data_IF_422784683189
#
_entry.id   IF_422784683189
#
_cell.length_a   1.000
_cell.length_b   1.000
_cell.length_c   1.000
_cell.angle_alpha   90.00
_cell.angle_beta   90.00
_cell.angle_gamma   90.00
#
_symmetry.space_group_name_H-M   'P 1'
#
loop_
_entity.id
_entity.type
_entity.pdbx_description
1 polymer ?
#
# COMPACT_ATOMS: atom_id res chain seq x y z
N UNK A 1 -8.73 -0.47 -8.99
CA UNK A 1 -8.91 -1.68 -7.75
C UNK A 1 -9.16 -1.16 -6.94
N UNK A 2 -9.78 -1.36 -6.17
CA UNK A 2 -10.10 -1.10 -4.72
C UNK A 2 -10.09 -2.54 -3.54
N UNK A 3 -9.56 -2.02 -2.88
CA UNK A 3 -9.28 -3.05 -1.72
C UNK A 3 -9.56 -2.32 -0.43
N UNK A 4 -10.32 -3.15 0.53
CA UNK A 4 -10.91 -2.73 2.13
C UNK A 4 -10.72 -3.94 3.14
N UNK A 5 -9.74 -3.45 3.51
CA UNK A 5 -9.19 -4.48 4.49
C UNK A 5 -9.73 -3.95 6.50
N UNK A 6 -9.58 -4.90 7.48
CA UNK A 6 -9.59 -4.70 8.61
C UNK A 6 -8.57 -5.48 9.18
N UNK A 7 -8.76 -5.37 10.74
CA UNK A 7 -8.01 -5.91 11.25
C UNK A 7 -7.92 -7.31 11.11
N UNK A 8 -8.37 -8.38 10.90
CA UNK A 8 -8.45 -9.54 10.41
C UNK A 8 -8.29 -10.40 9.03
N UNK A 9 -8.50 -9.34 8.04
CA UNK A 9 -8.48 -9.61 6.64
C UNK A 9 -8.46 -8.86 5.91
N UNK A 10 -8.74 -9.11 4.36
CA UNK A 10 -9.43 -8.84 3.01
C UNK A 10 -10.92 -8.52 3.01
N UNK A 11 -11.83 -7.63 3.84
CA UNK A 11 -13.50 -7.96 3.56
C UNK A 11 -14.34 -7.51 2.02
N UNK A 12 -13.35 -7.06 0.85
CA UNK A 12 -13.76 -6.37 -0.10
C UNK A 12 -12.67 -6.23 -1.11
N UNK A 13 -12.90 -6.26 -2.32
CA UNK A 13 -11.52 -6.30 -3.29
C UNK A 13 -12.53 -6.11 -4.50
N UNK A 14 -12.22 -4.99 -5.27
CA UNK A 14 -13.33 -4.63 -6.71
C UNK A 14 -11.90 -4.24 -7.69
N UNK A 15 -12.27 -5.31 -8.77
CA UNK A 15 -11.61 -4.93 -10.00
C UNK A 15 -12.08 -4.35 -11.30
N UNK A 16 -12.31 -3.34 -11.31
CA UNK A 16 -13.20 -2.93 -12.47
C UNK A 16 -12.49 -2.05 -13.54
N UNK A 17 -12.42 -2.51 -14.73
CA UNK A 17 -12.06 -1.87 -16.03
C UNK A 17 -12.87 -0.76 -16.45
N UNK A 18 -12.37 0.68 -16.18
CA UNK A 18 -13.28 1.71 -16.30
C UNK A 18 -12.23 2.40 -17.43
N UNK A 19 -13.51 2.63 -18.60
CA UNK A 19 -12.86 3.50 -19.87
C UNK A 19 -12.88 5.21 -18.83
N UNK A 20 -14.24 5.19 -18.40
CA UNK A 20 -13.97 6.64 -17.57
C UNK A 20 -13.68 7.02 -16.29
N UNK A 21 -12.54 7.30 -16.20
CA UNK A 21 -11.81 7.72 -15.15
C UNK A 21 -12.48 9.07 -14.04
N UNK A 22 -13.61 9.31 -14.48
CA UNK A 22 -13.99 10.27 -13.27
C UNK A 22 -15.15 9.27 -12.54
N UNK A 23 -15.64 8.18 -12.95
CA UNK A 23 -16.29 6.94 -12.30
C UNK A 23 -15.59 6.74 -10.99
N UNK A 24 -14.22 7.22 -10.93
CA UNK A 24 -12.99 6.33 -10.08
C UNK A 24 -13.25 7.54 -8.36
N UNK A 25 -13.92 8.62 -8.78
CA UNK A 25 -14.47 9.36 -7.57
C UNK A 25 -15.23 8.95 -6.81
N UNK A 26 -16.68 8.60 -7.61
CA UNK A 26 -17.93 8.50 -7.71
C UNK A 26 -18.08 7.03 -6.63
N UNK A 27 -16.87 5.90 -7.58
CA UNK A 27 -17.21 4.61 -6.73
C UNK A 27 -16.69 4.71 -5.52
N UNK A 28 -15.59 5.50 -5.66
CA UNK A 28 -15.13 5.86 -3.96
C UNK A 28 -15.94 6.40 -2.75
N UNK A 29 -16.35 7.20 -3.48
CA UNK A 29 -17.43 7.69 -2.46
C UNK A 29 -18.58 6.83 -2.04
N UNK A 30 -19.02 6.27 -2.83
CA UNK A 30 -20.00 5.26 -2.74
C UNK A 30 -19.72 3.72 -1.90
N UNK A 31 -18.38 3.55 -1.53
CA UNK A 31 -17.86 2.56 -1.04
C UNK A 31 -17.51 2.77 0.31
N UNK A 32 -16.90 4.29 0.66
CA UNK A 32 -16.83 4.87 1.90
C UNK A 32 -17.99 5.02 2.81
N UNK A 33 -19.06 4.96 1.99
CA UNK A 33 -20.70 5.28 2.58
C UNK A 33 -20.80 4.05 2.82
N UNK A 34 -20.83 3.38 2.22
CA UNK A 34 -21.32 1.42 2.17
C UNK A 34 -20.77 0.29 2.65
N UNK A 35 -19.39 0.95 3.07
CA UNK A 35 -18.57 0.58 4.54
C UNK A 35 -18.00 1.16 5.63
N UNK A 36 -18.72 2.50 5.90
CA UNK A 36 -18.69 3.21 6.95
C UNK A 36 -16.99 3.32 6.80
N UNK A 37 -16.41 3.84 6.27
CA UNK A 37 -14.93 4.37 5.78
C UNK A 37 -14.47 6.15 6.13
N UNK A 38 -14.28 6.16 6.96
CA UNK A 38 -13.64 8.03 6.84
C UNK A 38 -13.23 8.07 5.86
N UNK A 39 -12.91 9.45 5.29
CA UNK A 39 -12.40 9.41 4.03
C UNK A 39 -10.65 9.56 4.28
N UNK A 40 -10.30 9.98 5.49
CA UNK A 40 -8.90 9.95 6.31
C UNK A 40 -8.51 8.37 6.35
N UNK A 41 -8.79 7.38 6.44
CA UNK A 41 -8.97 6.12 6.01
C UNK A 41 -8.57 5.86 4.35
N UNK A 42 -8.76 6.46 3.75
CA UNK A 42 -8.73 5.92 2.13
C UNK A 42 -7.51 6.43 1.85
N UNK A 43 -6.72 5.87 0.82
CA UNK A 43 -5.66 6.15 -0.09
C UNK A 43 -5.30 5.79 -1.45
N UNK A 44 -4.58 6.13 -2.16
CA UNK A 44 -4.55 5.97 -3.70
C UNK A 44 -3.33 5.94 -3.67
N UNK A 45 -2.97 5.00 -5.09
CA UNK A 45 -1.44 5.09 -5.32
C UNK A 45 -0.89 6.34 -5.92
N UNK A 46 -0.02 6.93 -5.62
CA UNK A 46 0.12 8.46 -6.37
C UNK A 46 0.76 8.28 -7.97
N UNK A 47 0.85 7.10 -7.87
CA UNK A 47 1.17 6.80 -9.46
C UNK A 47 -0.03 6.91 -10.64
N UNK A 48 0.46 6.98 -11.96
CA UNK A 48 -0.72 6.42 -13.21
C UNK A 48 -1.61 7.58 -13.28
N UNK A 49 -2.09 8.49 -12.24
CA UNK A 49 -3.03 9.14 -12.16
C UNK A 49 -4.25 9.31 -10.35
N UNK A 50 -3.76 8.30 -9.86
CA UNK A 50 -4.21 8.42 -8.63
C UNK A 50 -4.21 9.62 -7.89
N UNK A 51 -3.09 10.55 -7.64
CA UNK A 51 -2.66 11.80 -7.54
C UNK A 51 -4.13 12.63 -7.92
N UNK A 52 -4.71 12.59 -8.80
CA UNK A 52 -5.66 13.59 -9.70
C UNK A 52 -6.71 13.07 -8.91
N UNK A 53 -7.06 12.05 -8.80
CA UNK A 53 -8.25 11.51 -8.44
C UNK A 53 -8.11 11.88 -6.57
N UNK A 54 -7.30 11.97 -6.38
CA UNK A 54 -6.82 12.25 -4.55
C UNK A 54 -7.32 13.44 -4.24
N UNK A 55 -6.99 14.36 -5.04
CA UNK A 55 -6.90 16.01 -5.51
C UNK A 55 -8.08 16.42 -5.55
N UNK A 56 -9.08 15.78 -6.74
CA UNK A 56 -10.24 15.73 -6.75
C UNK A 56 -10.94 15.74 -5.37
N UNK A 57 -11.12 14.48 -4.82
CA UNK A 57 -11.42 14.15 -3.84
C UNK A 57 -11.40 14.91 -2.42
N UNK A 58 -9.99 16.23 -2.29
CA UNK A 58 -9.41 16.53 -1.55
C UNK A 58 -10.49 18.21 -1.78
N UNK A 59 -10.29 18.40 -2.91
CA UNK A 59 -11.03 19.78 -3.31
C UNK A 59 -12.75 19.67 -3.35
N UNK A 60 -13.44 18.35 -2.79
CA UNK A 60 -14.66 18.34 -2.71
C UNK A 60 -15.08 17.88 -1.15
N UNK A 61 -14.11 18.38 -0.04
CA UNK A 61 -13.63 18.36 1.50
C UNK A 61 -13.55 16.65 2.01
N UNK A 62 -12.99 15.71 0.84
CA UNK A 62 -12.46 14.55 1.43
C UNK A 62 -11.28 13.99 1.69
N UNK A 63 -11.06 14.36 3.06
CA UNK A 63 -9.44 14.05 3.18
C UNK A 63 -8.66 13.11 3.21
N UNK A 64 -8.55 12.49 1.90
CA UNK A 64 -8.19 11.42 1.29
C UNK A 64 -6.06 11.50 1.56
N UNK A 65 -6.05 10.20 1.00
CA UNK A 65 -4.37 10.12 1.42
C UNK A 65 -3.39 9.88 0.04
N UNK A 66 -2.36 10.17 -0.28
CA UNK A 66 -2.13 9.51 -1.74
C UNK A 66 -0.73 9.11 -1.43
N UNK A 67 -0.47 7.91 -1.89
CA UNK A 67 0.97 7.90 -0.98
C UNK A 67 1.61 6.96 -2.69
N UNK A 68 2.98 7.14 -2.54
CA UNK A 68 3.77 7.00 -4.11
C UNK A 68 5.01 5.84 -3.32
N UNK A 69 4.76 5.02 -3.97
CA UNK A 69 5.02 3.34 -4.02
C UNK A 69 6.74 3.51 -4.46
N UNK A 70 7.04 4.03 -5.02
CA UNK A 70 8.50 4.37 -5.75
C UNK A 70 9.35 5.87 -4.50
N UNK A 71 8.63 6.25 -3.40
CA UNK A 71 9.63 7.05 -2.48
C UNK A 71 9.81 6.56 -1.54
N UNK A 72 11.31 6.89 -0.84
CA UNK A 72 12.00 6.25 0.17
C UNK A 72 10.37 5.58 1.29
N UNK A 73 10.90 4.91 2.21
CA UNK A 73 10.35 3.91 3.09
C UNK A 73 9.60 5.04 4.45
N UNK A 74 10.28 6.32 3.89
CA UNK A 74 9.89 7.36 5.37
C UNK A 74 9.90 8.57 4.50
N UNK A 75 9.08 9.23 5.52
CA UNK A 75 8.23 10.43 4.74
C UNK A 75 9.69 11.31 4.53
N UNK A 76 10.25 12.34 3.79
CA UNK A 76 11.21 13.27 4.14
C UNK A 76 11.04 13.72 5.30
N UNK A 77 11.91 14.06 6.13
CA UNK A 77 12.47 14.45 7.31
C UNK A 77 11.53 15.72 7.60
N UNK A 78 10.70 15.95 7.83
CA UNK A 78 10.22 17.68 7.79
C UNK A 78 11.19 18.42 8.71
N UNK A 79 11.83 19.46 8.72
CA UNK A 79 12.52 20.20 9.97
C UNK A 79 11.60 20.56 10.51
N UNK A 80 11.98 20.29 11.78
CA UNK A 80 11.21 20.70 12.82
C UNK A 80 11.54 19.51 13.73
N UNK A 81 10.57 20.13 15.35
CA UNK A 81 11.16 18.72 16.37
C UNK A 81 10.37 17.43 16.32
N UNK A 82 10.82 16.70 15.74
CA UNK A 82 10.69 15.01 15.36
C UNK A 82 11.02 14.68 17.01
N UNK A 83 10.14 14.11 18.14
CA UNK A 83 10.29 13.36 19.26
C UNK A 83 11.74 12.33 19.33
N UNK A 84 12.47 12.63 19.70
CA UNK A 84 13.26 11.04 19.71
C UNK A 84 13.15 9.90 19.58
N UNK A 85 11.90 9.24 20.23
CA UNK A 85 11.46 7.58 19.68
C UNK A 85 10.73 7.86 18.09
N UNK A 86 10.44 8.84 17.65
CA UNK A 86 9.87 8.95 16.74
C UNK A 86 11.06 8.95 15.22
N UNK A 87 12.32 9.25 15.90
CA UNK A 87 13.49 9.58 15.01
C UNK A 87 13.85 7.77 14.62
N UNK A 88 13.95 7.09 16.11
CA UNK A 88 15.14 5.79 15.77
C UNK A 88 13.65 4.76 15.02
N UNK A 89 12.62 4.88 15.28
CA UNK A 89 11.50 4.08 14.22
C UNK A 89 11.40 4.42 12.73
N UNK A 90 12.08 5.80 12.74
CA UNK A 90 11.83 5.99 11.03
C UNK A 90 13.40 5.44 10.51
N UNK A 91 14.50 5.07 11.69
CA UNK A 91 16.06 5.30 11.01
C UNK A 91 15.96 3.67 10.93
N UNK A 92 15.51 2.76 11.77
CA UNK A 92 14.57 1.17 11.51
C UNK A 92 14.04 0.24 10.27
N UNK A 93 13.29 2.11 10.07
CA UNK A 93 12.30 1.24 9.12
C UNK A 93 13.52 1.30 7.48
N UNK A 94 14.27 2.24 7.63
CA UNK A 94 15.06 2.45 6.21
C UNK A 94 16.80 1.38 6.75
N UNK A 95 17.09 1.01 7.70
CA UNK A 95 17.82 -0.39 7.66
C UNK A 95 17.00 -1.62 7.40
N UNK A 96 15.62 -1.42 7.30
CA UNK A 96 15.04 -2.65 7.08
C UNK A 96 14.34 -2.67 5.56
N UNK A 97 13.95 -1.59 5.22
CA UNK A 97 13.10 -1.51 3.69
C UNK A 97 14.10 -0.05 2.68
N UNK A 98 14.54 -0.82 1.52
CA UNK A 98 15.09 -0.17 0.68
C UNK A 98 13.90 0.89 0.05
N UNK A 99 12.69 1.15 0.12
CA UNK A 99 11.82 1.66 -0.67
C UNK A 99 10.15 1.36 -0.11
N UNK A 100 9.20 2.58 -0.24
CA UNK A 100 7.88 2.39 0.32
C UNK A 100 7.32 1.23 -0.36
N UNK A 101 7.21 0.40 -1.49
CA UNK A 101 7.01 -0.81 -2.06
C UNK A 101 6.98 -1.86 -1.05
N UNK A 102 8.37 -2.01 -0.93
CA UNK A 102 9.06 -3.16 0.14
C UNK A 102 8.74 -3.08 1.54
N UNK A 103 8.80 -1.66 1.97
CA UNK A 103 7.72 -1.80 3.27
C UNK A 103 6.34 -2.11 3.30
N UNK A 104 5.32 -1.67 2.45
CA UNK A 104 4.22 -1.99 2.22
C UNK A 104 3.89 -3.48 2.02
N UNK A 105 4.78 -4.45 1.43
CA UNK A 105 4.90 -5.48 0.93
C UNK A 105 5.51 -6.67 2.04
N UNK A 106 6.28 -5.83 2.64
CA UNK A 106 6.45 -6.42 4.16
C UNK A 106 5.72 -6.41 5.64
N UNK A 107 4.88 -5.56 5.33
CA UNK A 107 3.83 -4.98 6.50
C UNK A 107 2.79 -6.49 6.31
N UNK A 108 2.18 -6.59 5.08
CA UNK A 108 1.51 -7.66 4.40
C UNK A 108 1.59 -9.11 5.05
N UNK A 109 3.19 -8.97 4.76
CA UNK A 109 4.27 -10.72 5.17
C UNK A 109 3.84 -10.43 6.66
N UNK A 110 3.79 -9.76 7.23
CA UNK A 110 4.19 -9.63 8.78
C UNK A 110 2.54 -10.35 9.36
N UNK A 111 1.56 -9.23 8.76
CA UNK A 111 0.03 -9.80 9.03
C UNK A 111 -0.54 -11.04 8.45
N UNK A 112 0.19 -11.44 7.60
CA UNK A 112 -0.41 -12.90 6.99
C UNK A 112 0.55 -14.24 7.62
N UNK A 113 1.48 -13.65 8.32
CA UNK A 113 2.32 -14.91 8.97
C UNK A 113 1.55 -15.47 10.40
N UNK A 114 0.96 -16.75 9.94
CA UNK A 114 -0.11 -17.04 11.32
C UNK A 114 0.86 -17.61 12.54
N UNK A 115 1.81 -16.65 12.94
CA UNK A 115 2.74 -16.70 14.45
C UNK A 115 2.32 -15.38 14.83
N UNK A 116 1.60 -14.44 14.13
CA UNK A 116 1.50 -13.07 14.15
C UNK A 116 0.05 -13.29 14.75
N UNK A 117 0.33 -12.16 15.91
CA UNK A 117 -0.99 -12.35 17.47
C UNK A 117 -2.50 -12.52 17.01
N UNK A 118 -2.86 -11.14 15.95
CA UNK A 118 -4.10 -11.21 15.60
C UNK A 118 -3.69 -11.83 13.46
N UNK A 119 -4.38 -13.12 13.55
CA UNK A 119 -4.33 -13.36 11.94
C UNK A 119 -4.93 -12.62 11.48
N UNK A 120 -4.26 -12.14 9.76
CA UNK A 120 -4.53 -11.54 9.00
C UNK A 120 -5.10 -12.53 7.43
N UNK A 121 -6.48 -13.05 6.87
CA UNK A 121 -7.10 -13.65 6.11
C UNK A 121 -7.03 -13.07 4.74
N UNK A 122 -6.48 -14.01 3.62
CA UNK A 122 -7.45 -13.50 2.37
C UNK A 122 -7.90 -14.70 2.05
N UNK A 123 -9.16 -14.85 2.08
CA UNK A 123 -10.04 -16.01 1.52
C UNK A 123 -9.67 -16.17 0.15
N UNK A 124 -9.63 -18.10 0.31
CA UNK A 124 -9.10 -18.48 -1.01
C UNK A 124 -9.57 -18.39 -1.95
N UNK A 125 -10.81 -18.65 -2.02
CA UNK A 125 -11.98 -19.19 -3.05
C UNK A 125 -12.41 -17.64 -3.68
N UNK A 126 -12.08 -16.42 -3.01
CA UNK A 126 -12.97 -15.52 -3.26
C UNK A 126 -11.84 -14.37 -3.95
N UNK A 127 -10.37 -14.38 -3.02
CA UNK A 127 -9.62 -13.53 -4.19
C UNK A 127 -8.64 -14.37 -4.77
N UNK A 128 -8.74 -15.46 -5.71
CA UNK A 128 -8.10 -15.90 -6.25
C UNK A 128 -6.61 -15.36 -7.13
N UNK A 129 -6.87 -14.13 -7.73
CA UNK A 129 -6.56 -13.56 -8.76
C UNK A 129 -5.35 -13.10 -7.21
N UNK A 130 -5.46 -12.43 -6.81
CA UNK A 130 -4.80 -11.59 -5.85
C UNK A 130 -3.66 -12.49 -5.14
N UNK A 131 -4.29 -13.61 -4.50
CA UNK A 131 -3.39 -15.14 -4.43
C UNK A 131 -2.45 -15.38 -5.27
N UNK A 132 -2.92 -15.38 -6.64
CA UNK A 132 -1.60 -15.50 -7.48
C UNK A 132 -0.54 -14.41 -7.80
N UNK A 133 -1.37 -13.47 -8.02
CA UNK A 133 0.04 -12.36 -7.58
C UNK A 133 0.53 -12.05 -6.64
N UNK A 134 0.23 -12.62 -5.64
CA UNK A 134 0.75 -12.76 -4.11
C UNK A 134 2.22 -13.94 -4.10
N UNK A 135 1.91 -14.97 -5.15
CA UNK A 135 2.71 -16.18 -4.34
C UNK A 135 3.89 -15.91 -5.24
N UNK A 136 3.80 -14.80 -6.58
CA UNK A 136 5.21 -15.18 -7.57
C UNK A 136 5.87 -13.95 -6.67
N UNK A 137 5.33 -13.04 -5.81
CA UNK A 137 6.56 -11.98 -5.90
C UNK A 137 7.62 -12.22 -4.97
N UNK A 138 9.22 -12.38 -5.00
CA UNK A 138 9.77 -13.04 -4.24
C UNK A 138 10.24 -11.69 -3.29
N UNK A 139 10.98 -12.02 -2.03
CA UNK A 139 11.55 -11.40 -1.15
C UNK A 139 12.83 -11.57 -1.67
N UNK A 140 13.37 -9.76 -2.23
CA UNK A 140 14.88 -9.57 -2.12
C UNK A 140 15.41 -8.82 -1.32
N UNK A 141 16.45 -8.94 -1.11
CA UNK A 141 17.58 -8.63 -0.53
C UNK A 141 18.78 -7.74 -1.75
N UNK A 142 19.00 -6.54 -0.97
CA UNK A 142 20.20 -5.17 -1.37
C UNK A 142 21.60 -6.13 -0.91
N UNK A 143 22.81 -5.29 -0.93
CA UNK A 143 24.06 -5.78 -0.36
C UNK A 143 24.19 -5.09 1.18
N UNK A 144 23.56 -4.60 1.49
CA UNK A 144 22.53 -3.49 2.62
C UNK A 144 22.16 -4.60 3.62
N UNK A 145 21.21 -5.27 3.37
CA UNK A 145 20.51 -6.55 4.05
C UNK A 145 18.83 -6.04 3.98
N UNK A 146 18.67 -4.96 3.12
CA UNK A 146 17.43 -4.61 3.52
C UNK A 146 16.33 -4.92 2.26
N UNK A 147 15.05 -5.53 2.59
CA UNK A 147 13.94 -5.88 1.48
C UNK A 147 13.95 -4.32 0.41
N UNK A 148 14.17 -5.61 -0.75
CA UNK A 148 14.14 -4.74 -1.57
C UNK A 148 12.35 -5.50 -2.12
N UNK A 149 11.74 -4.37 -3.39
CA UNK A 149 10.73 -4.74 -4.31
C UNK A 149 11.33 -4.36 -5.42
N UNK A 150 10.77 -5.03 -6.39
CA UNK A 150 10.89 -4.80 -8.01
C UNK A 150 9.85 -4.04 -8.32
N UNK A 151 10.67 -2.52 -9.48
CA UNK A 151 9.55 -2.01 -10.00
C UNK A 151 8.64 -2.45 -10.80
N UNK A 152 7.49 -1.92 -10.51
CA UNK A 152 6.03 -2.31 -11.37
C UNK A 152 6.60 -2.53 -12.70
N UNK A 153 7.24 -1.99 -13.69
CA UNK A 153 7.54 -1.79 -14.79
C UNK A 153 9.17 -1.64 -15.08
N UNK A 154 9.53 -1.27 -16.64
CA UNK A 154 10.98 -1.37 -16.91
C UNK A 154 10.64 -0.07 -17.03
N UNK A 155 12.09 0.72 -15.87
CA UNK A 155 12.33 2.65 -16.60
C UNK A 155 12.31 3.14 -17.84
N UNK A 156 13.03 1.64 -18.42
CA UNK A 156 13.50 2.25 -19.71
C UNK A 156 13.24 1.06 -20.81
N UNK A 157 13.39 1.08 -22.08
CA UNK A 157 12.93 0.02 -23.01
C UNK A 157 14.44 -0.59 -23.15
N UNK A 158 15.04 -0.35 -22.52
CA UNK A 158 16.71 -1.40 -22.85
C UNK A 158 16.68 -1.75 -21.48
N UNK A 159 15.97 -1.62 -20.15
CA UNK A 159 16.58 -2.32 -19.00
C UNK A 159 16.47 -3.84 -19.09
N UNK A 160 17.62 -4.81 -18.54
CA UNK A 160 17.46 -5.80 -18.42
C UNK A 160 17.01 -6.33 -16.60
N UNK A 161 16.55 -5.25 -16.10
CA UNK A 161 16.32 -5.64 -14.71
C UNK A 161 14.71 -6.46 -15.20
N UNK A 162 14.44 -7.33 -14.18
CA UNK A 162 12.90 -8.09 -13.99
C UNK A 162 12.45 -6.76 -13.38
N UNK A 163 10.63 -7.35 -13.32
CA UNK A 163 9.84 -6.46 -12.97
C UNK A 163 8.86 -7.39 -12.57
N UNK A 164 8.32 -6.40 -11.52
CA UNK A 164 6.57 -7.51 -11.09
C UNK A 164 5.98 -7.89 -12.14
N UNK A 165 5.70 -7.04 -13.17
CA UNK A 165 4.86 -7.60 -14.95
C UNK A 165 5.38 -8.81 -15.30
N UNK A 166 6.83 -8.93 -15.25
CA UNK A 166 7.63 -9.64 -16.22
C UNK A 166 7.25 -11.13 -15.44
N UNK A 167 7.31 -11.15 -13.71
CA UNK A 167 7.05 -12.32 -13.03
C UNK A 167 5.55 -12.11 -13.14
N UNK A 168 4.79 -11.77 -13.23
CA UNK A 168 3.44 -12.00 -12.74
C UNK A 168 2.23 -12.17 -14.50
N UNK A 169 2.85 -11.26 -14.98
CA UNK A 169 2.14 -11.52 -16.30
C UNK A 169 1.59 -10.37 -16.52
N UNK A 170 1.36 -9.70 -15.25
CA UNK A 170 0.25 -8.74 -15.58
C UNK A 170 0.75 -7.31 -14.81
N UNK A 171 -0.36 -6.25 -14.55
CA UNK A 171 0.15 -5.08 -13.55
C UNK A 171 -0.35 -5.62 -12.04
N UNK A 172 0.63 -5.57 -10.93
CA UNK A 172 0.01 -5.73 -9.38
C UNK A 172 -1.25 -5.26 -8.83
N UNK A 173 -2.11 -5.34 -9.77
CA UNK A 173 -2.56 -3.74 -8.98
C UNK A 173 -3.89 -4.20 -7.71
N UNK A 174 -3.90 -5.71 -7.86
CA UNK A 174 -4.74 -6.38 -6.49
C UNK A 174 -4.00 -6.60 -5.87
N UNK A 175 -2.76 -7.02 -5.67
CA UNK A 175 -1.50 -6.91 -4.50
C UNK A 175 -1.28 -5.24 -4.29
N UNK A 176 -0.71 -4.84 -4.88
CA UNK A 176 -0.66 -2.86 -4.72
C UNK A 176 -2.08 -2.47 -4.01
N UNK A 177 -3.14 -2.72 -4.36
CA UNK A 177 -4.22 -2.30 -3.52
C UNK A 177 -4.35 -2.42 -2.07
N UNK A 178 -4.40 -3.69 -2.55
CA UNK A 178 -3.94 -4.76 -0.60
C UNK A 178 -2.91 -4.41 0.30
N UNK A 179 -1.77 -4.51 -0.18
CA UNK A 179 -0.17 -3.47 1.11
C UNK A 179 -0.66 -2.18 0.75
N UNK A 180 -1.21 -1.25 0.23
CA UNK A 180 -1.89 0.28 0.55
C UNK A 180 -3.38 0.11 1.20
N UNK A 181 -4.02 -0.74 1.46
CA UNK A 181 -5.15 -1.03 2.28
C UNK A 181 -4.38 -1.22 3.93
N UNK A 182 -3.62 -2.36 3.95
CA UNK A 182 -3.05 -2.70 4.98
C UNK A 182 -1.79 -1.52 5.68
N UNK A 183 -1.20 -1.03 4.93
CA UNK A 183 -0.13 0.17 5.23
C UNK A 183 -0.67 1.60 5.82
N UNK A 184 -2.34 1.65 5.35
CA UNK A 184 -3.42 2.54 5.87
C UNK A 184 -3.77 2.29 7.10
N UNK A 185 -4.04 1.20 7.34
CA UNK A 185 -4.54 0.53 8.51
C UNK A 185 -3.37 0.76 9.54
N UNK A 186 -2.25 0.07 9.48
CA UNK A 186 -1.25 0.18 10.31
C UNK A 186 -0.81 1.98 10.61
N UNK A 187 -0.34 2.11 9.98
CA UNK A 187 0.07 3.56 9.82
C UNK A 187 -0.46 4.97 11.08
N UNK A 188 -2.02 4.27 11.11
CA UNK A 188 -2.48 5.03 12.65
C UNK A 188 -2.62 4.66 13.48
N UNK A 189 -2.04 3.24 13.72
CA UNK A 189 -2.26 2.56 14.99
C UNK A 189 -1.06 2.75 15.32
N UNK A 190 -0.15 3.60 14.92
CA UNK A 190 1.27 3.62 15.17
C UNK A 190 1.33 5.57 15.48
N UNK A 191 0.55 6.46 14.78
CA UNK A 191 -0.09 7.80 15.34
C UNK A 191 -1.09 7.79 16.53
N UNK A 192 -2.14 7.13 16.75
CA UNK A 192 -2.82 7.16 18.00
C UNK A 192 -1.65 6.30 19.63
N UNK A 193 -0.69 5.68 19.59
CA UNK A 193 -0.03 4.67 20.15
C UNK A 193 0.92 6.00 20.95
N UNK A 194 1.29 6.97 19.75
CA UNK A 194 2.57 8.53 19.91
C UNK A 194 1.65 9.39 20.78
N UNK A 195 0.44 9.33 20.41
CA UNK A 195 -0.35 10.75 20.89
C UNK A 195 -1.26 10.22 22.43
N UNK A 196 -0.60 8.69 23.15
CA UNK A 196 -1.20 8.59 24.37
C UNK A 196 -0.32 8.19 25.59
N UNK A 197 0.90 8.83 24.43
CA UNK A 197 2.40 7.99 25.66
C UNK A 197 2.71 9.15 26.45
#
# INVERSE_FOLDING_TARGET
>A
VWAITDDYGLMFMESVKTKDTSSITGRTIDLMRTHNIPPEKVAFDAGGGGKQHADRLRSQGYKVQAVAFGSAATAPRRRGQATIGTRNLQDETRYVYKNRRAEMYGMLSLRLDPTHEKGFAIEKDKYTELRRQLSVIPKRWDAEGRLVMLPKRKNTTNSTEETLTDLIGCSPDEADATVLAVFMMDNKMKKIKLTVG
#
